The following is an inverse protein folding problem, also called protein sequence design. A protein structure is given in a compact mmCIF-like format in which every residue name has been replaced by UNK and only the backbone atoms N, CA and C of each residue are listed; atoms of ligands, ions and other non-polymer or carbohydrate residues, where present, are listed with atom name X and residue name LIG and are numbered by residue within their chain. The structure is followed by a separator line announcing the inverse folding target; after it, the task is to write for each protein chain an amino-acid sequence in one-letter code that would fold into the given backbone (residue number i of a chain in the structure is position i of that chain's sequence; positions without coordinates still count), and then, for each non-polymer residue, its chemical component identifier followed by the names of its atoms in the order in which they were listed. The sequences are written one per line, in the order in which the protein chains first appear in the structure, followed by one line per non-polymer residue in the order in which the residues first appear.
data_IF_155314754884
#
_entry.id   IF_155314754884
#
_cell.length_a   1.000
_cell.length_b   1.000
_cell.length_c   1.000
_cell.angle_alpha   90.00
_cell.angle_beta   90.00
_cell.angle_gamma   90.00
#
_symmetry.space_group_name_H-M   'P 1'
#
loop_
_entity.id
_entity.type
_entity.pdbx_description
1 polymer ?
#
# COMPACT_ATOMS: atom_id res chain seq x y z
N UNK A 1 0.14 26.06 -4.30
CA UNK A 1 0.82 24.75 -4.39
C UNK A 1 0.64 24.01 -6.07
N UNK A 2 1.45 23.73 -6.61
CA UNK A 2 1.05 22.97 -8.07
C UNK A 2 0.38 21.44 -7.80
N UNK A 3 -0.52 21.13 -8.75
CA UNK A 3 -0.62 19.82 -8.68
C UNK A 3 0.72 19.37 -9.03
N UNK A 4 1.05 17.55 -7.99
CA UNK A 4 1.79 16.91 -7.92
C UNK A 4 1.55 15.41 -8.95
N UNK A 5 2.42 14.85 -9.14
CA UNK A 5 2.10 13.36 -10.16
C UNK A 5 2.62 12.28 -9.61
N UNK A 6 3.16 12.66 -8.57
CA UNK A 6 4.18 11.62 -7.67
C UNK A 6 3.23 10.73 -6.04
N UNK A 7 2.99 9.97 -5.90
CA UNK A 7 2.93 9.12 -4.94
C UNK A 7 3.79 8.57 -4.53
N UNK A 8 4.68 8.54 -3.78
CA UNK A 8 5.88 7.57 -3.47
C UNK A 8 5.49 6.61 -1.73
N UNK A 9 5.46 5.64 -2.71
CA UNK A 9 5.22 4.62 -1.85
C UNK A 9 6.65 3.98 -0.84
N UNK A 10 6.81 3.94 0.57
CA UNK A 10 8.10 3.31 1.05
C UNK A 10 7.68 2.14 2.06
N UNK A 11 8.43 1.57 1.39
CA UNK A 11 8.11 0.15 1.69
C UNK A 11 9.05 -0.66 3.13
N UNK A 12 8.68 -0.45 4.24
CA UNK A 12 9.57 -0.61 5.59
C UNK A 12 9.25 -2.43 5.51
N UNK A 13 8.42 -2.64 4.89
CA UNK A 13 8.36 -4.47 5.06
C UNK A 13 9.76 -5.24 5.31
N UNK A 14 10.18 -4.71 3.77
CA UNK A 14 11.66 -4.91 3.43
C UNK A 14 13.14 -5.17 4.98
N UNK A 15 12.66 -4.03 5.35
CA UNK A 15 13.95 -3.51 6.23
C UNK A 15 13.51 -4.37 7.85
N UNK A 16 12.14 -4.08 7.93
CA UNK A 16 11.59 -4.89 9.20
C UNK A 16 12.12 -6.77 9.13
N UNK A 17 11.97 -7.08 8.13
CA UNK A 17 12.68 -8.54 7.36
C UNK A 17 13.77 -8.69 7.73
N UNK A 18 14.68 -7.66 7.27
CA UNK A 18 15.90 -8.14 7.46
C UNK A 18 16.53 -7.79 8.96
N UNK A 19 15.82 -7.07 9.65
CA UNK A 19 15.94 -7.19 11.15
C UNK A 19 15.56 -8.65 11.56
N UNK A 20 14.25 -8.56 11.72
CA UNK A 20 13.98 -10.38 12.10
C UNK A 20 15.26 -11.27 11.97
N UNK A 21 15.32 -11.26 10.53
CA UNK A 21 16.10 -12.46 10.28
C UNK A 21 17.30 -12.49 11.09
N UNK A 22 18.10 -11.39 11.22
CA UNK A 22 19.16 -10.73 12.36
C UNK A 22 19.20 -11.39 13.84
N UNK A 23 17.77 -10.99 14.03
CA UNK A 23 17.40 -11.52 15.60
C UNK A 23 17.65 -13.02 15.44
N UNK A 24 16.37 -13.50 14.56
CA UNK A 24 16.46 -14.97 14.29
C UNK A 24 17.74 -15.98 14.26
N UNK A 25 18.47 -15.35 13.99
CA UNK A 25 20.13 -15.76 13.87
C UNK A 25 20.91 -16.23 14.72
N UNK A 26 20.10 -14.79 16.16
CA UNK A 26 20.98 -14.83 17.47
C UNK A 26 19.93 -15.40 18.27
N UNK A 27 18.82 -16.32 17.78
CA UNK A 27 17.65 -16.61 18.83
C UNK A 27 17.40 -17.57 19.93
N UNK A 28 17.48 -17.40 21.05
CA UNK A 28 17.22 -18.42 21.83
C UNK A 28 16.64 -19.38 21.33
N UNK A 29 16.25 -21.26 21.98
CA UNK A 29 15.35 -21.78 21.43
C UNK A 29 14.23 -21.67 21.86
N UNK A 30 13.80 -21.14 23.14
CA UNK A 30 12.35 -20.19 23.27
C UNK A 30 11.64 -19.38 22.64
N UNK A 31 12.65 -18.39 21.80
CA UNK A 31 12.37 -17.44 21.26
C UNK A 31 11.95 -17.41 19.74
N UNK A 32 12.96 -18.39 19.35
CA UNK A 32 13.12 -19.50 17.54
C UNK A 32 11.31 -19.38 16.92
N UNK A 33 10.68 -20.30 17.57
CA UNK A 33 9.61 -20.68 16.99
C UNK A 33 8.74 -19.33 16.53
N UNK A 34 8.59 -18.70 17.33
CA UNK A 34 7.75 -17.40 17.56
C UNK A 34 8.65 -16.34 16.40
N UNK A 35 9.97 -16.33 16.17
CA UNK A 35 10.85 -15.34 15.55
C UNK A 35 10.39 -15.93 14.25
N UNK A 36 10.41 -17.19 14.01
CA UNK A 36 10.18 -17.71 12.85
C UNK A 36 9.31 -17.35 12.19
N UNK A 37 7.90 -17.54 12.81
CA UNK A 37 6.87 -17.17 12.48
C UNK A 37 6.71 -15.57 11.88
N UNK A 38 7.43 -14.48 12.66
CA UNK A 38 7.52 -13.20 12.30
C UNK A 38 8.22 -12.90 11.30
N UNK A 39 9.10 -13.66 10.91
CA UNK A 39 10.48 -13.57 9.34
C UNK A 39 8.91 -13.99 8.58
N UNK A 40 8.79 -15.22 8.61
CA UNK A 40 7.49 -15.52 7.48
C UNK A 40 6.35 -14.36 7.20
N UNK A 41 5.40 -13.76 8.39
CA UNK A 41 4.83 -12.36 7.83
C UNK A 41 5.62 -11.68 7.31
N UNK A 42 6.88 -11.07 8.10
CA UNK A 42 6.90 -9.87 7.25
C UNK A 42 7.68 -9.51 5.97
N UNK A 43 8.23 -11.06 5.57
CA UNK A 43 8.73 -11.65 3.82
C UNK A 43 7.36 -11.46 3.14
N UNK A 44 6.03 -12.46 3.58
CA UNK A 44 4.71 -12.32 2.66
C UNK A 44 4.36 -11.23 2.92
N UNK A 45 4.54 -10.06 3.93
CA UNK A 45 3.70 -8.69 3.49
C UNK A 45 4.87 -7.86 2.70
N UNK A 46 6.46 -8.24 2.57
CA UNK A 46 7.28 -7.42 1.59
C UNK A 46 7.29 -7.43 -0.12
N UNK A 47 6.58 -9.30 -0.01
CA UNK A 47 6.43 -9.41 -1.76
C UNK A 47 5.34 -8.02 -2.03
N UNK A 48 4.47 -7.74 -1.19
CA UNK A 48 3.61 -6.73 -1.78
C UNK A 48 4.10 -5.60 -2.77
N UNK A 49 3.61 -5.80 -3.76
CA UNK A 49 3.82 -4.81 -5.17
C UNK A 49 3.58 -3.61 -4.70
N UNK A 50 4.17 -2.75 -5.51
CA UNK A 50 3.97 -0.49 -5.01
C UNK A 50 2.59 -0.77 -5.55
N UNK A 51 1.95 -1.48 -7.07
CA UNK A 51 0.16 -1.34 -7.30
C UNK A 51 -0.87 -2.08 -6.52
N UNK A 52 -0.28 -2.78 -5.89
CA UNK A 52 -0.90 -3.30 -4.74
C UNK A 52 -1.03 -2.02 -3.93
N UNK A 53 -0.34 -1.47 -3.24
CA UNK A 53 -0.11 -0.76 -2.01
C UNK A 53 -0.65 0.61 -2.36
N UNK A 54 -0.53 0.95 -3.94
CA UNK A 54 -1.07 1.96 -4.38
C UNK A 54 -2.91 1.82 -4.14
N UNK A 55 -3.41 0.60 -4.82
CA UNK A 55 -4.69 0.29 -4.80
C UNK A 55 -5.16 0.17 -3.16
N UNK A 56 -5.15 -0.11 -2.81
CA UNK A 56 -5.66 -0.16 -1.33
C UNK A 56 -5.03 1.43 -0.23
N UNK A 57 -4.39 1.95 -0.95
CA UNK A 57 -4.16 3.42 -0.91
C UNK A 57 -5.25 3.94 -1.41
N UNK A 58 -5.52 3.88 -2.42
CA UNK A 58 -7.12 4.66 -3.17
C UNK A 58 -8.68 4.02 -2.64
N UNK A 59 -8.55 2.52 -2.21
CA UNK A 59 -9.42 2.67 -1.28
C UNK A 59 -9.86 2.79 0.08
N UNK A 60 -8.41 3.67 0.81
CA UNK A 60 -8.78 4.20 1.60
C UNK A 60 -9.18 5.72 1.84
N UNK A 61 -8.86 6.31 0.95
CA UNK A 61 -9.25 7.63 0.58
C UNK A 61 -10.53 7.75 0.14
N UNK A 62 -10.92 6.58 -1.26
CA UNK A 62 -12.35 6.57 -1.27
C UNK A 62 -13.55 6.53 0.16
N UNK A 63 -12.93 5.39 0.61
CA UNK A 63 -13.83 5.29 1.91
C UNK A 63 -14.13 6.61 2.90
N UNK A 64 -12.80 7.19 2.82
CA UNK A 64 -12.52 8.29 3.82
C UNK A 64 -14.06 9.85 3.18
N UNK A 65 -14.16 9.94 1.68
CA UNK A 65 -14.94 10.61 1.22
C UNK A 65 -17.01 9.78 0.92
N UNK A 66 -16.88 8.63 1.31
CA UNK A 66 -17.91 7.89 1.60
C UNK A 66 -18.04 7.53 0.25
N UNK A 67 -17.28 7.36 -0.73
CA UNK A 67 -17.28 6.79 -2.06
C UNK A 67 -17.08 5.38 -2.23
N UNK A 68 -18.44 4.55 -2.31
CA UNK A 68 -18.32 3.48 -2.74
C UNK A 68 -18.84 2.85 -4.30
N UNK A 69 -18.72 3.72 -5.11
CA UNK A 69 -19.25 3.56 -6.42
C UNK A 69 -18.17 2.45 -7.15
N UNK A 70 -18.44 1.69 -8.50
CA UNK A 70 -17.64 1.63 -9.65
C UNK A 70 -16.42 2.05 -9.85
N UNK A 71 -15.23 1.81 -9.23
CA UNK A 71 -14.02 2.20 -9.57
C UNK A 71 -13.47 2.33 -10.64
N UNK A 72 -14.22 1.65 -12.00
CA UNK A 72 -13.78 1.99 -13.15
C UNK A 72 -14.48 3.68 -13.77
N UNK A 73 -15.28 4.05 -12.71
CA UNK A 73 -16.09 5.46 -12.87
C UNK A 73 -14.90 6.16 -13.18
N UNK A 74 -15.64 7.73 -13.99
CA UNK A 74 -15.17 8.87 -13.72
C UNK A 74 -15.25 9.35 -12.58
N UNK A 75 -16.50 8.86 -11.41
CA UNK A 75 -16.74 9.53 -10.46
C UNK A 75 -15.29 9.07 -9.31
N UNK A 76 -14.86 7.54 -9.57
CA UNK A 76 -14.10 7.46 -8.59
C UNK A 76 -13.03 8.46 -8.39
N UNK A 77 -12.42 9.02 -10.00
CA UNK A 77 -10.85 9.62 -10.06
C UNK A 77 -11.57 11.28 -9.83
N UNK A 78 -12.98 11.53 -9.03
CA UNK A 78 -13.53 12.73 -9.03
C UNK A 78 -13.36 12.93 -7.36
N UNK A 79 -14.02 11.34 -7.14
CA UNK A 79 -14.15 11.57 -5.41
C UNK A 79 -12.53 11.44 -5.04
N UNK A 80 -11.21 10.37 -5.59
CA UNK A 80 -9.98 10.62 -5.51
C UNK A 80 -9.49 11.61 -5.19
N UNK A 81 -9.84 12.85 -6.60
CA UNK A 81 -9.07 14.22 -6.46
C UNK A 81 -10.04 15.21 -5.25
N UNK A 82 -10.97 14.76 -4.58
CA UNK A 82 -11.85 15.86 -3.81
C UNK A 82 -11.39 15.19 -2.18
N UNK A 83 -10.55 13.76 -2.08
CA UNK A 83 -9.75 13.25 -1.06
C UNK A 83 -8.76 13.86 -0.75
N UNK A 84 -8.02 13.97 -2.23
CA UNK A 84 -6.69 13.98 -2.42
C UNK A 84 -6.44 15.49 -3.21
N UNK A 85 -6.89 16.81 -2.69
CA UNK A 85 -6.76 18.03 -3.57
C UNK A 85 -5.59 18.15 -4.37
N UNK A 86 -4.45 18.24 -3.90
CA UNK A 86 -2.89 18.05 -4.73
C UNK A 86 -2.52 17.07 -5.63
N UNK A 87 -3.82 16.18 -5.94
CA UNK A 87 -3.60 14.93 -7.47
C UNK A 87 -3.32 15.25 -8.14
N UNK A 88 -2.93 15.91 -10.09
CA UNK A 88 -3.00 15.72 -10.95
C UNK A 88 -4.10 14.72 -11.13
N UNK A 89 -4.73 14.84 -12.76
CA UNK A 89 -5.68 14.32 -13.36
C UNK A 89 -5.10 12.91 -13.51
N UNK A 90 -3.87 13.04 -13.95
CA UNK A 90 -3.04 12.01 -14.71
C UNK A 90 -2.51 10.94 -13.47
N UNK A 91 -1.96 11.73 -12.58
CA UNK A 91 -1.83 11.03 -11.20
C UNK A 91 -3.13 10.36 -10.76
N UNK A 92 -4.29 10.91 -10.55
CA UNK A 92 -5.53 10.47 -10.18
C UNK A 92 -6.15 8.74 -10.84
N UNK A 93 -5.82 9.02 -12.27
CA UNK A 93 -6.23 8.13 -13.63
C UNK A 93 -5.60 6.79 -13.01
N UNK A 94 -3.91 6.71 -12.95
CA UNK A 94 -2.75 6.06 -12.80
C UNK A 94 -3.15 5.18 -11.12
N UNK A 95 -3.52 6.24 -10.02
CA UNK A 95 -3.76 5.26 -8.75
C UNK A 95 -4.72 4.85 -8.85
N UNK A 96 -5.55 5.34 -9.56
CA UNK A 96 -7.15 4.35 -9.71
C UNK A 96 -7.32 3.32 -10.53
N UNK A 97 -6.54 3.00 -11.60
CA UNK A 97 -5.70 1.99 -12.63
C UNK A 97 -5.30 1.21 -11.46
N UNK A 98 -4.19 1.27 -11.01
CA UNK A 98 -3.16 0.47 -9.87
C UNK A 98 -4.81 -0.19 -8.88
N UNK A 99 -5.58 0.53 -8.28
CA UNK A 99 -6.48 0.11 -7.61
C UNK A 99 -7.61 -0.88 -8.37
N UNK A 100 -7.83 -0.60 -9.45
CA UNK A 100 -8.74 -1.55 -10.75
C UNK A 100 -7.86 -3.23 -10.74
N UNK A 101 -6.67 -2.95 -11.69
CA UNK A 101 -5.57 -3.98 -11.14
C UNK A 101 -5.12 -4.68 -10.50
N UNK A 102 -5.03 -4.31 -9.23
CA UNK A 102 -5.08 -4.76 -8.46
C UNK A 102 -6.03 -5.22 -7.19
N UNK A 103 -7.41 -6.02 -6.99
CA UNK A 103 -8.31 -6.03 -6.84
C UNK A 103 -8.11 -6.66 -5.01
N UNK A 104 -8.94 -5.94 -4.03
CA UNK A 104 -8.95 -6.22 -2.82
C UNK A 104 -8.60 -7.52 -2.08
#
# INVERSE_FOLDING_TARGET
MGKSDNIVVIRDAQVVAAALREALASASAETRAGLERAVAIAEATAEDTAGRLRGDWVRARLAEVGFSGDLTSAAAVKALRQAEPGLSLLAAVRLRNDAVDHPA
#
